data_IF_331373294540
#
_entry.id   IF_331373294540
#
_cell.length_a   1.000
_cell.length_b   1.000
_cell.length_c   1.000
_cell.angle_alpha   90.00
_cell.angle_beta   90.00
_cell.angle_gamma   90.00
#
_symmetry.space_group_name_H-M   'P 1'
#
loop_
_entity.id
_entity.type
_entity.pdbx_description
1 polymer ?
#
# COMPACT_ATOMS: atom_id res chain seq x y z
N UNK A 1 3.13 13.63 -4.56
CA UNK A 1 2.43 11.73 -3.67
C UNK A 1 0.71 12.32 -3.65
N UNK A 2 0.76 13.45 -4.82
CA UNK A 2 -1.04 13.94 -4.90
C UNK A 2 -1.87 13.02 -5.76
N UNK A 3 -1.34 12.40 -7.12
CA UNK A 3 -2.07 11.87 -7.92
C UNK A 3 -2.44 9.68 -7.86
N UNK A 4 -2.05 9.67 -6.18
CA UNK A 4 -2.65 8.37 -6.36
C UNK A 4 -4.01 8.79 -5.20
N UNK A 5 -4.08 9.82 -4.60
CA UNK A 5 -5.20 10.54 -3.78
C UNK A 5 -6.75 10.32 -4.64
N UNK A 6 -6.34 11.56 -6.13
CA UNK A 6 -7.00 11.46 -6.88
C UNK A 6 -7.70 10.08 -7.40
N UNK A 7 -6.90 9.51 -7.86
CA UNK A 7 -7.56 7.86 -8.66
C UNK A 7 -8.45 6.93 -7.56
N UNK A 8 -7.77 7.34 -5.97
CA UNK A 8 -8.52 6.85 -5.04
C UNK A 8 -9.79 7.27 -4.58
N UNK A 9 -10.17 8.73 -5.23
CA UNK A 9 -10.79 9.65 -4.44
C UNK A 9 -12.37 9.25 -4.56
N UNK A 10 -12.56 8.43 -5.77
CA UNK A 10 -13.81 8.12 -6.23
C UNK A 10 -14.47 6.62 -5.08
N UNK A 11 -13.58 6.03 -5.13
CA UNK A 11 -13.55 4.68 -4.32
C UNK A 11 -13.05 5.28 -2.58
N UNK A 12 -13.73 5.61 -2.26
CA UNK A 12 -13.86 6.20 -0.68
C UNK A 12 -12.77 5.36 0.58
N UNK A 13 -11.51 4.95 -0.43
CA UNK A 13 -10.24 4.65 0.27
C UNK A 13 -9.36 5.63 0.78
N UNK A 14 -9.14 5.41 1.52
CA UNK A 14 -8.20 6.15 2.83
C UNK A 14 -6.49 5.79 3.08
N UNK A 15 -5.60 6.32 2.32
CA UNK A 15 -4.22 6.02 2.60
C UNK A 15 -4.44 6.16 3.92
N UNK A 16 -3.58 4.76 4.96
CA UNK A 16 -3.11 5.46 6.39
C UNK A 16 -2.28 5.29 6.45
N UNK A 17 -1.07 4.39 6.05
CA UNK A 17 0.54 4.55 6.30
C UNK A 17 1.07 3.50 5.54
N UNK A 18 2.43 4.54 5.46
CA UNK A 18 3.42 2.99 4.29
C UNK A 18 4.38 2.98 5.59
N UNK A 19 4.46 1.90 5.51
CA UNK A 19 5.85 1.14 6.60
C UNK A 19 6.88 0.64 5.07
N UNK A 20 7.95 0.97 5.47
CA UNK A 20 9.11 0.75 4.41
C UNK A 20 9.58 -0.69 5.49
N UNK A 21 10.14 -1.88 5.63
CA UNK A 21 10.66 -3.16 6.55
C UNK A 21 11.30 -3.56 5.58
N UNK A 22 12.71 -4.39 6.17
CA UNK A 22 13.48 -5.48 5.81
C UNK A 22 14.62 -4.57 5.22
N UNK A 23 15.75 -5.68 4.17
CA UNK A 23 17.14 -4.66 4.12
C UNK A 23 17.27 -4.51 3.11
N UNK A 24 18.24 -4.38 2.28
CA UNK A 24 18.57 -4.20 0.92
C UNK A 24 18.82 -4.75 0.18
N UNK A 25 18.50 -6.43 0.33
CA UNK A 25 18.53 -7.56 -0.62
C UNK A 25 16.81 -7.80 -0.12
N UNK A 26 15.95 -7.67 0.35
CA UNK A 26 14.25 -8.17 1.08
C UNK A 26 13.97 -6.51 1.72
N UNK A 27 13.54 -5.75 0.99
CA UNK A 27 13.12 -4.74 0.83
C UNK A 27 11.36 -5.17 0.99
N UNK A 28 10.66 -4.80 1.98
CA UNK A 28 8.82 -4.56 2.12
C UNK A 28 8.39 -3.32 2.03
N UNK A 29 7.70 -3.33 0.82
CA UNK A 29 6.67 -1.84 1.18
C UNK A 29 5.09 -2.19 1.62
N UNK A 30 5.35 -2.09 2.56
CA UNK A 30 3.62 -2.44 3.37
C UNK A 30 2.93 -1.35 3.16
N UNK A 31 2.07 -1.02 2.89
CA UNK A 31 1.04 -0.23 2.78
C UNK A 31 -0.87 -0.17 3.14
N UNK A 32 -0.93 -0.01 4.24
CA UNK A 32 -1.90 0.44 4.59
C UNK A 32 -3.40 1.43 4.23
N UNK A 33 -4.30 0.86 3.93
CA UNK A 33 -5.64 1.12 3.49
C UNK A 33 -7.37 1.20 3.62
N UNK A 34 -7.47 1.57 4.66
CA UNK A 34 -8.65 2.03 5.08
C UNK A 34 -9.99 2.07 3.94
N UNK A 35 -11.18 1.87 4.14
CA UNK A 35 -12.46 1.98 3.50
C UNK A 35 -13.30 2.09 4.10
N UNK A 36 -14.21 2.90 4.18
CA UNK A 36 -15.50 3.31 4.82
C UNK A 36 -16.66 1.91 4.35
N UNK A 37 -16.93 0.84 4.98
CA UNK A 37 -17.51 -0.68 4.84
C UNK A 37 -16.95 -1.16 4.69
N UNK A 38 -15.24 -1.03 4.84
CA UNK A 38 -13.80 -2.20 4.71
C UNK A 38 -13.04 -2.32 3.02
N UNK A 39 -12.22 -2.78 3.24
CA UNK A 39 -11.33 -3.03 2.20
C UNK A 39 -11.90 -4.44 1.57
N UNK A 40 -12.12 -4.50 0.34
CA UNK A 40 -12.49 -5.83 -0.87
C UNK A 40 -10.99 -6.34 -0.92
N UNK A 41 -11.24 -7.44 -1.45
CA UNK A 41 -9.71 -8.02 -2.43
C UNK A 41 -9.60 -7.57 -3.97
N UNK A 42 -11.32 -7.27 -4.47
CA UNK A 42 -11.02 -6.05 -5.71
C UNK A 42 -9.93 -4.90 -5.75
N UNK A 43 -10.21 -4.43 -4.60
CA UNK A 43 -9.98 -3.10 -4.09
C UNK A 43 -8.31 -3.25 -3.98
N UNK A 44 -7.82 -3.83 -2.88
CA UNK A 44 -6.80 -4.53 -2.70
C UNK A 44 -5.75 -4.92 -4.34
N UNK A 45 -6.58 -5.56 -5.24
CA UNK A 45 -5.67 -5.91 -6.91
C UNK A 45 -5.85 -4.69 -7.61
N UNK A 46 -6.41 -4.12 -7.20
CA UNK A 46 -6.60 -2.65 -8.20
C UNK A 46 -5.53 -1.63 -7.86
N UNK A 47 -5.49 -1.15 -6.29
CA UNK A 47 -4.68 -0.44 -5.41
C UNK A 47 -3.09 -0.89 -5.71
N UNK A 48 -2.94 -2.11 -5.51
CA UNK A 48 -1.31 -3.06 -5.79
C UNK A 48 -1.24 -2.61 -7.17
N UNK A 49 -2.17 -2.68 -8.20
CA UNK A 49 -2.05 -2.04 -9.71
C UNK A 49 -1.28 -1.42 -10.35
N UNK A 50 -2.26 -0.21 -9.29
CA UNK A 50 -2.02 0.65 -9.82
C UNK A 50 -0.53 1.87 -8.75
N UNK A 51 -0.51 1.11 -7.47
CA UNK A 51 0.58 1.76 -6.77
C UNK A 51 2.22 1.32 -7.75
N UNK A 52 2.42 -0.32 -7.79
CA UNK A 52 3.22 -0.65 -9.18
C UNK A 52 2.92 0.02 -10.03
N UNK A 53 2.63 0.59 -10.66
CA UNK A 53 3.16 1.52 -11.81
C UNK A 53 3.71 2.43 -11.47
N UNK A 54 2.91 3.26 -10.30
CA UNK A 54 3.47 4.58 -10.37
C UNK A 54 4.76 4.41 -9.66
N UNK A 55 4.73 3.63 -8.82
CA UNK A 55 6.47 2.81 -8.20
C UNK A 55 7.69 2.87 -9.11
N UNK A 56 7.35 1.83 -10.33
CA UNK A 56 7.41 1.55 -11.72
C UNK A 56 8.26 2.87 -12.03
N UNK A 57 7.53 3.52 -12.56
CA UNK A 57 8.09 4.84 -12.81
C UNK A 57 8.87 6.14 -12.48
N UNK A 58 8.85 5.90 -10.89
CA UNK A 58 9.48 6.78 -9.78
C UNK A 58 11.01 5.78 -9.31
N UNK A 59 10.55 4.83 -9.93
CA UNK A 59 11.86 3.80 -9.59
C UNK A 59 12.55 4.20 -8.25
N UNK A 60 12.08 4.07 -6.93
CA UNK A 60 12.45 5.20 -5.87
C UNK A 60 13.51 4.15 -4.48
N UNK A 61 13.50 2.55 -5.35
CA UNK A 61 14.44 1.92 -4.47
C UNK A 61 15.32 1.21 -6.26
N UNK A 62 16.14 0.98 -6.03
CA UNK A 62 17.23 0.41 -6.75
C UNK A 62 17.71 -1.00 -6.43
N UNK A 63 16.92 -1.57 -5.66
CA UNK A 63 16.64 -3.27 -5.53
C UNK A 63 15.42 -3.60 -5.13
N UNK A 64 14.97 -4.81 -5.76
CA UNK A 64 14.09 -5.73 -5.41
C UNK A 64 13.34 -5.08 -4.57
N UNK A 65 12.05 -5.44 -4.31
CA UNK A 65 11.51 -5.09 -3.19
C UNK A 65 9.54 -5.43 -3.63
N UNK A 66 9.20 -6.04 -2.52
CA UNK A 66 7.66 -6.67 -2.43
C UNK A 66 6.81 -6.11 -2.09
N UNK A 67 5.72 -5.47 -2.64
CA UNK A 67 4.93 -4.46 -2.49
C UNK A 67 3.75 -5.49 -1.59
N UNK A 68 3.41 -5.24 -0.17
CA UNK A 68 2.08 -5.81 0.25
C UNK A 68 1.41 -4.37 0.56
N UNK A 69 -0.25 -4.83 -0.10
CA UNK A 69 -1.35 -4.07 0.26
C UNK A 69 -2.18 -4.79 1.49
N UNK A 70 -2.34 -4.05 2.64
CA UNK A 70 -3.08 -4.56 3.45
C UNK A 70 -4.32 -3.47 4.30
N UNK A 71 -5.60 -4.00 4.35
CA UNK A 71 -6.32 -3.52 4.88
C UNK A 71 -5.82 -2.93 6.72
N UNK A 72 -6.00 -2.11 7.59
CA UNK A 72 -5.25 -2.18 9.08
C UNK A 72 -5.79 -3.15 9.82
N UNK A 73 -7.28 -3.58 9.55
CA UNK A 73 -8.50 -4.36 9.96
C UNK A 73 -7.56 -5.21 11.12
N UNK A 74 -8.51 -4.78 12.13
CA UNK A 74 -8.46 -4.90 14.18
C UNK A 74 -7.36 -6.34 14.02
N UNK A 75 -5.97 -6.03 13.58
CA UNK A 75 -4.78 -6.54 14.11
C UNK A 75 -4.23 -6.71 15.03
N UNK A 76 -4.47 -6.54 16.84
CA UNK A 76 -3.94 -5.98 17.75
C UNK A 76 -1.66 -6.26 17.02
N UNK A 77 -1.34 -4.82 17.36
CA UNK A 77 -0.05 -5.27 17.10
C UNK A 77 0.55 -5.25 18.83
N UNK A 78 0.67 -6.25 19.55
CA UNK A 78 0.96 -7.17 20.53
C UNK A 78 2.37 -6.91 20.35
N UNK A 79 2.99 -5.42 20.80
CA UNK A 79 4.48 -5.42 20.03
C UNK A 79 4.46 -6.03 22.03
N UNK A 80 5.48 -7.14 22.04
CA UNK A 80 6.17 -7.69 22.79
C UNK A 80 7.46 -6.86 23.55
#
# INVERSE_FOLDING_TARGET
METLKEQFANKAIQFINLELTGSERNRIVRVFLDKQGGITLDDCAVFSRSLSVVLDVRNPFKSPYTLEVSSPGNGKKKIL
#
